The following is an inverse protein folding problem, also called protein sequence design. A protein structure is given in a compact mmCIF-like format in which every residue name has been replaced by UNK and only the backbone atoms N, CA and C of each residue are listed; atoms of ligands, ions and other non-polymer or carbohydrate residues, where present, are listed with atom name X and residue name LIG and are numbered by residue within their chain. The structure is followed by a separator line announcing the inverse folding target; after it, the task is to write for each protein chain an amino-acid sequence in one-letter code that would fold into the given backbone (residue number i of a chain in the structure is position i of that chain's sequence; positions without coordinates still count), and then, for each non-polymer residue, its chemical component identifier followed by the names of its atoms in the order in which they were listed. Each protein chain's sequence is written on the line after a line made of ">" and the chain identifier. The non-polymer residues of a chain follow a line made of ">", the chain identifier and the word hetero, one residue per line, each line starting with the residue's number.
data_IF_438496278741
#
_entry.id   IF_438496278741
#
_cell.length_a   1.000
_cell.length_b   1.000
_cell.length_c   1.000
_cell.angle_alpha   90.00
_cell.angle_beta   90.00
_cell.angle_gamma   90.00
#
_symmetry.space_group_name_H-M   'P 1'
#
loop_
_entity.id
_entity.type
_entity.pdbx_description
1 polymer ?
#
# COMPACT_ATOMS: atom_id res chain seq x y z
N UNK A 1 11.74 -29.76 -27.71
CA UNK A 1 10.34 -29.50 -26.84
C UNK A 1 10.35 -28.02 -26.82
N UNK A 2 9.23 -27.87 -27.97
CA UNK A 2 8.47 -26.39 -27.88
C UNK A 2 8.42 -26.26 -26.47
N UNK A 3 8.85 -24.41 -26.59
CA UNK A 3 8.34 -24.11 -25.22
C UNK A 3 7.28 -23.62 -24.99
N UNK A 4 6.56 -23.95 -24.04
CA UNK A 4 5.26 -23.35 -23.30
C UNK A 4 5.30 -22.15 -23.63
N UNK A 5 3.84 -21.63 -23.68
CA UNK A 5 3.60 -20.30 -24.25
C UNK A 5 2.33 -19.70 -23.09
N UNK A 6 3.04 -18.60 -22.11
CA UNK A 6 2.25 -18.32 -20.85
C UNK A 6 1.87 -16.66 -21.36
N UNK A 7 0.61 -16.56 -21.14
CA UNK A 7 0.02 -14.72 -21.25
C UNK A 7 -0.17 -14.45 -19.38
N UNK A 8 0.64 -13.56 -19.65
CA UNK A 8 0.30 -12.98 -17.85
C UNK A 8 -0.98 -11.18 -18.22
N UNK A 9 -1.38 -11.45 -17.78
CA UNK A 9 -2.66 -10.20 -17.65
C UNK A 9 -2.68 -9.33 -16.26
N UNK A 10 -1.71 -8.17 -16.20
CA UNK A 10 -1.29 -7.08 -15.71
C UNK A 10 -0.10 -7.22 -15.31
N UNK A 11 0.77 -6.28 -14.84
CA UNK A 11 1.89 -6.06 -14.83
C UNK A 11 1.98 -5.47 -13.33
N UNK A 12 1.24 -5.63 -12.66
CA UNK A 12 1.38 -4.82 -10.92
C UNK A 12 2.52 -6.04 -10.40
N UNK A 13 3.33 -6.24 -9.11
CA UNK A 13 3.92 -6.87 -8.53
C UNK A 13 3.78 -8.57 -9.00
N UNK A 14 2.39 -9.13 -8.57
CA UNK A 14 2.16 -10.29 -8.42
C UNK A 14 2.04 -10.86 -10.25
N UNK A 15 1.54 -10.16 -11.18
CA UNK A 15 2.08 -10.21 -12.32
C UNK A 15 3.55 -10.82 -13.05
N UNK A 16 4.42 -9.36 -13.01
CA UNK A 16 6.00 -9.19 -12.81
C UNK A 16 6.35 -10.45 -11.91
N UNK A 17 6.42 -10.52 -11.01
CA UNK A 17 6.64 -11.69 -10.30
C UNK A 17 6.47 -13.44 -10.74
N UNK A 18 4.81 -13.63 -11.55
CA UNK A 18 4.80 -14.70 -12.08
C UNK A 18 5.42 -15.08 -13.51
N UNK A 19 5.70 -13.81 -14.09
CA UNK A 19 6.22 -14.07 -15.78
C UNK A 19 7.68 -14.10 -15.12
N UNK A 20 8.28 -13.77 -14.45
CA UNK A 20 9.70 -13.75 -13.98
C UNK A 20 9.89 -15.27 -13.32
N UNK A 21 8.84 -15.77 -12.63
CA UNK A 21 9.37 -17.17 -12.45
C UNK A 21 8.93 -17.85 -13.32
N UNK A 22 7.89 -18.10 -13.97
CA UNK A 22 7.34 -18.75 -15.79
C UNK A 22 8.57 -18.61 -16.49
N UNK A 23 9.33 -17.53 -16.80
CA UNK A 23 10.21 -17.45 -17.82
C UNK A 23 11.85 -17.89 -17.49
N UNK A 24 11.96 -18.23 -15.77
CA UNK A 24 13.46 -18.50 -15.11
C UNK A 24 12.91 -20.21 -15.38
N UNK A 25 12.05 -21.04 -15.43
CA UNK A 25 11.37 -22.26 -15.66
C UNK A 25 11.30 -22.54 -17.19
N UNK A 26 11.69 -22.03 -17.72
CA UNK A 26 11.90 -21.67 -19.24
C UNK A 26 11.20 -21.31 -20.32
N UNK A 27 10.02 -20.87 -19.61
CA UNK A 27 8.69 -20.58 -20.48
C UNK A 27 8.73 -19.72 -21.54
N UNK A 28 7.95 -19.30 -22.73
CA UNK A 28 7.81 -17.67 -22.98
C UNK A 28 6.57 -17.13 -22.58
N UNK A 29 7.08 -15.94 -22.26
CA UNK A 29 5.74 -15.18 -21.40
C UNK A 29 5.50 -14.13 -22.09
N UNK A 30 4.58 -13.79 -22.09
CA UNK A 30 4.04 -12.84 -22.59
C UNK A 30 3.19 -11.77 -22.02
N UNK A 31 3.53 -10.64 -21.52
CA UNK A 31 3.37 -9.88 -20.39
C UNK A 31 2.01 -8.87 -20.98
N UNK A 32 0.40 -8.94 -20.43
CA UNK A 32 -0.43 -7.58 -21.52
C UNK A 32 -1.06 -6.54 -20.33
N UNK A 33 -0.99 -5.54 -20.50
CA UNK A 33 -0.82 -4.22 -19.63
C UNK A 33 -1.74 -3.61 -20.17
N UNK A 34 -2.93 -3.07 -19.59
CA UNK A 34 -3.82 -1.67 -20.35
C UNK A 34 -2.90 -0.41 -20.23
N UNK A 35 -2.24 -0.44 -19.38
CA UNK A 35 -1.65 1.21 -19.10
C UNK A 35 -0.73 1.33 -20.52
N UNK A 36 0.29 2.17 -20.82
CA UNK A 36 0.63 2.68 -21.67
C UNK A 36 2.20 2.20 -21.46
N UNK A 37 2.78 2.53 -19.48
CA UNK A 37 3.67 2.41 -18.88
C UNK A 37 3.79 0.58 -18.33
N UNK A 38 4.57 0.40 -18.09
CA UNK A 38 5.31 -1.18 -16.77
C UNK A 38 5.08 -0.82 -15.85
N UNK A 39 4.14 -1.96 -15.31
CA UNK A 39 4.58 -2.23 -13.76
C UNK A 39 3.73 -1.95 -12.79
N UNK A 40 4.50 -0.94 -11.62
CA UNK A 40 3.77 -0.46 -10.78
C UNK A 40 4.40 0.94 -10.63
N UNK A 41 4.52 1.54 -11.98
CA UNK A 41 5.27 2.97 -12.12
C UNK A 41 4.79 3.76 -12.48
N UNK A 42 3.66 3.33 -13.12
CA UNK A 42 2.01 4.44 -14.04
C UNK A 42 2.24 5.42 -13.41
N UNK A 43 2.01 5.81 -12.26
CA UNK A 43 1.53 6.80 -11.04
C UNK A 43 2.83 7.20 -10.77
N UNK A 44 3.93 6.73 -10.49
CA UNK A 44 5.22 7.94 -10.43
C UNK A 44 5.65 8.82 -10.85
N UNK A 45 5.82 9.75 -10.08
CA UNK A 45 5.57 11.62 -10.68
C UNK A 45 7.28 11.33 -10.55
N UNK A 46 8.31 12.11 -11.73
CA UNK A 46 8.84 12.51 -11.72
C UNK A 46 9.24 14.08 -11.83
N UNK A 47 10.10 14.57 -10.61
CA UNK A 47 10.36 16.15 -10.40
C UNK A 47 11.36 16.93 -10.66
N UNK A 48 11.86 17.48 -11.10
CA UNK A 48 13.23 18.03 -12.18
C UNK A 48 13.52 19.33 -10.26
N UNK A 49 14.92 19.28 -9.75
CA UNK A 49 15.31 20.01 -8.70
C UNK A 49 15.67 21.21 -9.49
N UNK A 50 16.11 22.44 -8.67
CA UNK A 50 16.46 23.77 -8.96
C UNK A 50 17.66 23.70 -8.87
N UNK A 51 18.59 22.25 -8.29
CA UNK A 51 20.00 22.37 -8.98
C UNK A 51 20.16 20.97 -10.33
N UNK A 52 18.92 21.13 -10.92
CA UNK A 52 19.46 20.12 -12.33
C UNK A 52 19.03 18.84 -11.92
N UNK A 53 19.02 18.40 -11.08
CA UNK A 53 18.94 16.69 -10.64
C UNK A 53 17.48 16.43 -11.13
N UNK A 54 17.16 14.98 -11.17
CA UNK A 54 15.51 14.79 -11.29
C UNK A 54 15.96 14.04 -10.39
N UNK A 55 14.43 13.84 -9.15
CA UNK A 55 14.11 12.99 -8.19
C UNK A 55 12.56 12.20 -9.14
N UNK A 56 12.36 11.21 -8.48
CA UNK A 56 11.15 10.78 -8.14
C UNK A 56 10.53 9.81 -6.92
N UNK A 57 9.00 9.98 -7.33
CA UNK A 57 8.10 9.86 -6.12
C UNK A 57 7.03 8.46 -6.41
N UNK A 58 7.59 7.40 -5.97
CA UNK A 58 6.18 6.78 -5.96
C UNK A 58 5.14 6.62 -5.71
N UNK A 59 4.24 6.71 -6.42
CA UNK A 59 2.99 6.77 -5.95
C UNK A 59 2.08 5.46 -5.79
N UNK A 60 1.75 5.14 -4.95
CA UNK A 60 1.73 5.34 -3.56
C UNK A 60 3.08 5.18 -3.02
N UNK A 61 3.99 5.91 -2.03
CA UNK A 61 4.77 6.11 -1.46
C UNK A 61 5.06 4.45 -0.76
N UNK A 62 5.89 3.60 -0.89
CA UNK A 62 6.31 2.14 -0.83
C UNK A 62 6.88 2.09 0.27
N UNK A 63 6.76 2.15 1.66
CA UNK A 63 7.68 1.78 2.81
C UNK A 63 7.37 0.48 3.48
N UNK A 64 8.07 -0.72 3.63
CA UNK A 64 8.05 -1.68 4.14
C UNK A 64 8.53 -2.31 5.15
N UNK A 65 8.18 -3.21 5.68
CA UNK A 65 8.14 -3.57 7.07
C UNK A 65 8.56 -5.20 6.38
N UNK A 66 10.37 -5.51 7.37
CA UNK A 66 10.46 -6.77 6.87
C UNK A 66 9.67 -8.26 7.32
N UNK A 67 9.33 -7.53 8.58
CA UNK A 67 8.15 -9.00 9.03
C UNK A 67 7.05 -8.84 8.12
N UNK A 68 6.09 -7.89 7.72
CA UNK A 68 5.14 -7.94 6.89
C UNK A 68 5.36 -7.80 5.37
N UNK A 69 6.28 -7.82 4.75
CA UNK A 69 6.37 -7.90 3.20
C UNK A 69 7.60 -9.00 2.99
N UNK A 70 8.11 -10.19 4.09
CA UNK A 70 9.35 -10.74 3.30
C UNK A 70 9.33 -10.93 2.33
N UNK A 71 8.56 -11.43 1.43
CA UNK A 71 8.41 -12.31 0.46
C UNK A 71 9.30 -11.22 -0.44
N UNK A 72 8.74 -9.42 -0.77
CA UNK A 72 9.00 -8.85 -1.42
C UNK A 72 10.60 -8.34 -0.94
N UNK A 73 11.28 -8.49 -0.12
CA UNK A 73 12.23 -8.01 0.33
C UNK A 73 13.47 -9.50 -0.05
N UNK A 74 12.99 -10.64 0.09
CA UNK A 74 13.59 -11.67 -0.67
C UNK A 74 13.81 -11.94 -1.99
N UNK A 75 12.47 -11.12 -2.61
CA UNK A 75 12.69 -10.94 -4.15
C UNK A 75 13.72 -9.96 -4.68
N UNK A 76 13.62 -9.12 -4.16
CA UNK A 76 14.75 -7.70 -4.03
C UNK A 76 15.85 -8.46 -3.87
N UNK A 77 16.46 -9.08 -2.70
CA UNK A 77 17.57 -10.31 -2.80
C UNK A 77 18.43 -10.75 -3.85
N UNK A 78 17.13 -11.51 -4.56
CA UNK A 78 17.27 -12.23 -5.86
C UNK A 78 17.60 -11.64 -6.49
N UNK A 79 17.09 -10.36 -7.01
CA UNK A 79 17.36 -9.86 -8.26
C UNK A 79 18.34 -8.68 -8.26
N UNK A 80 18.86 -8.72 -7.09
CA UNK A 80 20.30 -7.52 -6.60
C UNK A 80 19.30 -5.97 -6.91
N UNK A 81 18.31 -5.95 -6.59
CA UNK A 81 17.85 -4.62 -6.42
C UNK A 81 17.60 -4.11 -4.53
N UNK A 82 18.84 -2.65 -4.40
CA UNK A 82 19.27 -3.07 -3.42
C UNK A 82 17.89 -2.08 -2.53
N UNK A 83 18.43 -2.21 -1.26
CA UNK A 83 17.64 -1.25 -0.20
C UNK A 83 17.80 -1.03 0.55
N UNK A 84 17.32 0.42 1.48
CA UNK A 84 17.80 1.16 2.21
C UNK A 84 16.77 1.38 3.69
N UNK A 85 17.41 1.85 4.70
CA UNK A 85 16.39 1.61 6.12
C UNK A 85 15.99 3.28 6.05
N UNK A 86 14.58 3.21 6.47
CA UNK A 86 14.13 4.70 6.22
C UNK A 86 13.49 5.59 7.71
N UNK A 87 13.74 6.47 8.16
CA UNK A 87 13.28 6.90 9.55
C UNK A 87 11.77 7.50 8.82
N UNK A 88 10.83 7.19 9.84
CA UNK A 88 9.45 7.38 9.95
C UNK A 88 8.84 7.93 11.51
N UNK A 89 9.98 8.83 12.13
CA UNK A 89 9.07 9.89 13.28
C UNK A 89 7.55 10.04 12.81
N UNK A 90 6.81 9.96 13.78
CA UNK A 90 5.26 10.79 13.67
C UNK A 90 5.14 11.94 14.29
N UNK A 91 4.47 12.99 13.63
CA UNK A 91 3.76 14.02 14.78
C UNK A 91 2.69 13.89 14.39
N UNK A 92 1.65 14.09 15.66
CA UNK A 92 0.18 14.38 15.72
C UNK A 92 -0.25 15.94 15.97
N UNK A 93 -1.20 16.94 15.31
CA UNK A 93 -1.78 17.82 15.32
C UNK A 93 -2.55 17.98 15.56
N UNK A 94 -3.39 18.77 16.23
CA UNK A 94 -4.60 19.42 16.14
C UNK A 94 -5.21 20.39 14.89
N UNK A 95 -6.31 19.92 14.29
CA UNK A 95 -6.75 20.95 13.07
C UNK A 95 -7.50 22.14 13.67
N UNK A 96 -7.39 23.35 13.58
CA UNK A 96 -6.03 24.10 12.60
C UNK A 96 -4.74 24.17 13.20
N UNK A 97 -4.54 24.04 14.48
CA UNK A 97 -3.41 24.07 15.02
C UNK A 97 -2.88 23.24 16.34
N UNK A 98 -1.58 22.90 16.33
CA UNK A 98 -0.83 22.80 17.37
C UNK A 98 -0.65 21.14 17.60
N UNK A 99 0.98 20.67 17.39
CA UNK A 99 1.32 19.63 17.49
C UNK A 99 1.15 19.46 19.20
N UNK A 100 0.98 18.31 19.54
CA UNK A 100 0.59 17.92 20.84
C UNK A 100 1.46 16.33 21.15
N UNK A 101 1.69 15.89 20.07
CA UNK A 101 2.69 14.80 20.26
C UNK A 101 3.29 14.56 18.68
N UNK A 102 5.28 14.37 19.35
CA UNK A 102 5.79 13.59 18.08
C UNK A 102 6.47 12.52 18.84
N UNK A 103 6.74 10.95 17.66
CA UNK A 103 7.81 10.21 18.59
C UNK A 103 9.48 10.93 17.94
N UNK A 104 9.96 10.30 18.96
CA UNK A 104 11.37 10.52 18.79
C UNK A 104 11.89 8.80 18.67
N UNK A 105 12.90 8.46 17.69
CA UNK A 105 13.36 6.93 18.19
C UNK A 105 14.60 7.24 19.19
N UNK A 106 14.52 6.20 20.17
CA UNK A 106 15.48 6.26 21.35
C UNK A 106 16.18 4.58 21.32
N UNK A 107 16.96 4.79 21.08
CA UNK A 107 18.15 3.87 21.35
C UNK A 107 18.31 2.85 22.35
N UNK A 108 18.45 1.80 22.87
CA UNK A 108 18.83 1.59 24.09
C UNK A 108 18.96 0.07 23.61
N UNK A 109 20.28 -0.08 23.46
CA UNK A 109 21.35 -1.41 23.43
C UNK A 109 20.95 -1.37 21.47
N UNK A 110 20.55 -2.43 21.21
CA UNK A 110 20.57 -2.87 19.70
C UNK A 110 18.78 -2.70 19.44
N UNK A 111 18.04 -2.37 20.36
CA UNK A 111 16.65 -1.67 20.07
C UNK A 111 16.55 -0.37 20.04
N UNK A 112 15.50 0.41 19.12
CA UNK A 112 15.08 0.78 18.84
C UNK A 112 13.57 1.24 19.61
N UNK A 113 13.01 1.98 20.28
CA UNK A 113 11.97 2.07 20.97
C UNK A 113 11.67 3.68 20.83
N UNK A 114 10.39 3.60 20.11
CA UNK A 114 9.50 5.24 20.05
C UNK A 114 9.49 5.91 21.47
N UNK A 115 9.97 6.77 21.69
CA UNK A 115 9.98 7.86 22.73
C UNK A 115 9.24 9.48 21.94
N UNK A 116 8.84 9.68 23.10
CA UNK A 116 8.31 10.94 23.07
C UNK A 116 9.18 12.26 23.45
N UNK A 117 9.75 13.48 23.03
CA UNK A 117 10.51 14.40 23.31
C UNK A 117 10.05 14.87 24.69
N UNK A 118 11.05 15.19 25.76
CA UNK A 118 10.59 15.88 26.88
C UNK A 118 9.53 17.17 26.81
N UNK A 119 9.57 18.00 26.01
CA UNK A 119 8.36 18.71 25.81
C UNK A 119 7.04 18.20 25.66
N UNK A 120 6.61 17.37 25.03
CA UNK A 120 5.55 16.49 25.04
C UNK A 120 5.50 15.09 26.35
N UNK A 121 6.47 15.20 26.99
CA UNK A 121 5.82 14.22 28.29
C UNK A 121 5.58 14.92 29.26
N UNK A 122 5.03 16.67 29.12
CA UNK A 122 4.12 17.11 30.02
C UNK A 122 2.55 16.89 29.43
N UNK A 123 2.61 16.77 28.52
CA UNK A 123 0.89 16.93 27.67
C UNK A 123 0.23 15.46 28.11
N UNK A 124 -1.17 15.42 28.59
CA UNK A 124 -1.93 14.47 29.14
C UNK A 124 -2.10 13.69 27.65
N UNK A 125 -2.26 14.29 26.74
CA UNK A 125 -2.38 13.74 25.43
C UNK A 125 -1.21 12.43 25.13
N UNK A 126 0.03 12.63 25.49
CA UNK A 126 1.23 11.49 25.13
C UNK A 126 0.81 10.81 25.78
N UNK A 127 0.37 10.38 27.14
CA UNK A 127 0.58 9.41 28.11
C UNK A 127 -0.87 8.79 27.64
N UNK A 128 -2.08 9.56 27.09
CA UNK A 128 -3.15 8.77 26.25
C UNK A 128 -2.78 7.83 24.68
N UNK A 129 -1.65 8.50 24.18
CA UNK A 129 -1.36 7.97 23.16
C UNK A 129 0.03 7.21 23.56
N UNK A 130 0.44 6.94 24.53
CA UNK A 130 1.17 5.95 24.87
C UNK A 130 0.51 4.66 25.50
N UNK A 131 -0.55 5.15 26.01
CA UNK A 131 -1.21 3.65 26.47
C UNK A 131 -1.83 2.68 24.67
N UNK A 132 -2.30 3.31 24.53
CA UNK A 132 -2.92 3.12 22.94
C UNK A 132 -1.98 2.02 22.25
N UNK A 133 -0.36 2.45 22.24
CA UNK A 133 0.46 1.97 22.04
C UNK A 133 0.59 0.59 22.32
N UNK A 134 0.59 0.61 23.78
CA UNK A 134 0.72 -0.51 24.96
C UNK A 134 0.20 -1.54 25.07
N UNK A 135 -1.42 -0.89 24.78
CA UNK A 135 -2.47 -2.01 24.49
C UNK A 135 -2.53 -2.89 23.04
N UNK A 136 -1.65 -2.45 21.61
CA UNK A 136 -1.69 -2.83 20.54
C UNK A 136 -0.54 -3.46 21.37
N UNK A 137 0.79 -2.98 21.36
CA UNK A 137 1.47 -4.18 22.15
C UNK A 137 1.27 -5.53 22.46
N UNK A 138 0.66 -4.90 23.52
CA UNK A 138 0.24 -6.13 24.50
C UNK A 138 -1.20 -7.01 23.59
N UNK A 139 -1.81 -6.44 22.68
CA UNK A 139 -2.82 -7.41 22.17
C UNK A 139 -1.96 -8.71 21.74
N UNK A 140 -2.86 -9.84 21.52
CA UNK A 140 -2.51 -11.28 21.51
C UNK A 140 -3.21 -11.68 19.93
N UNK A 141 -2.55 -10.93 18.44
CA UNK A 141 -3.72 -11.01 17.47
C UNK A 141 -4.42 -12.67 17.39
N UNK A 142 -3.45 -13.17 17.43
CA UNK A 142 -4.01 -14.91 17.07
C UNK A 142 -4.46 -15.55 18.28
N UNK A 143 -5.11 -15.09 19.54
CA UNK A 143 -6.11 -15.74 20.75
C UNK A 143 -7.08 -14.72 20.86
N UNK A 144 -7.32 -13.42 19.86
CA UNK A 144 -8.51 -13.24 19.59
C UNK A 144 -9.80 -14.05 18.89
N UNK A 145 -11.12 -13.74 19.13
CA UNK A 145 -12.09 -14.32 18.21
C UNK A 145 -11.68 -14.03 16.94
N UNK A 146 -12.11 -14.65 15.96
CA UNK A 146 -11.74 -14.66 14.22
C UNK A 146 -12.74 -13.83 13.79
N UNK A 147 -13.85 -13.70 14.39
CA UNK A 147 -15.00 -12.98 13.99
C UNK A 147 -15.17 -11.46 14.38
N UNK A 148 -14.02 -10.77 15.69
CA UNK A 148 -14.20 -9.71 16.68
C UNK A 148 -13.93 -8.83 15.16
N UNK A 149 -14.51 -7.70 14.94
CA UNK A 149 -14.16 -6.49 14.25
C UNK A 149 -13.49 -5.13 14.83
N UNK A 150 -12.59 -4.54 14.62
CA UNK A 150 -11.80 -3.65 14.29
C UNK A 150 -12.71 -2.20 15.60
N UNK A 151 -14.19 -2.27 15.32
CA UNK A 151 -15.01 -1.49 16.19
C UNK A 151 -15.43 -2.30 17.43
N UNK A 152 -15.58 -3.35 16.97
CA UNK A 152 -16.07 -4.18 18.75
C UNK A 152 -14.55 -3.86 19.47
N UNK A 153 -13.41 -4.69 18.96
CA UNK A 153 -12.04 -4.86 19.59
C UNK A 153 -11.99 -3.16 20.39
N UNK A 154 -12.00 -2.42 19.43
CA UNK A 154 -12.26 -0.79 20.33
C UNK A 154 -13.15 -0.45 21.31
N UNK A 155 -14.46 -0.63 20.86
CA UNK A 155 -15.19 -0.87 22.59
C UNK A 155 -14.75 -1.44 23.57
N UNK A 156 -14.64 -3.23 23.00
CA UNK A 156 -14.60 -3.82 24.60
C UNK A 156 -12.92 -3.23 24.93
N UNK A 157 -11.66 -3.06 24.37
CA UNK A 157 -10.57 -2.92 24.86
C UNK A 157 -10.72 -1.47 25.36
N UNK A 158 -11.91 -0.58 25.70
CA UNK A 158 -12.07 0.75 25.79
C UNK A 158 -10.65 1.81 25.11
N UNK A 159 -10.03 2.06 23.52
CA UNK A 159 -9.00 2.45 23.47
C UNK A 159 -9.22 3.93 23.34
N UNK A 160 -8.38 4.67 23.72
CA UNK A 160 -8.66 5.88 23.87
C UNK A 160 -8.55 6.60 22.37
N UNK A 161 -9.75 7.21 22.39
CA UNK A 161 -9.88 8.05 20.89
C UNK A 161 -9.02 9.27 20.46
N UNK A 162 -8.08 9.50 21.46
CA UNK A 162 -6.64 10.42 20.80
C UNK A 162 -5.58 9.20 20.32
N UNK A 163 -5.66 8.32 20.61
CA UNK A 163 -5.09 7.23 20.08
C UNK A 163 -5.90 6.62 18.54
N UNK A 164 -6.59 6.38 18.68
CA UNK A 164 -7.59 5.80 17.88
C UNK A 164 -8.14 6.51 16.42
N UNK A 165 -8.21 7.87 17.11
CA UNK A 165 -9.04 8.68 15.41
C UNK A 165 -7.75 9.95 15.32
N UNK A 166 -6.70 10.04 16.24
CA UNK A 166 -5.54 11.09 16.08
C UNK A 166 -4.27 10.09 15.37
N UNK A 167 -4.77 8.57 15.62
CA UNK A 167 -3.31 7.75 15.01
C UNK A 167 -3.63 6.94 13.95
N UNK A 168 -4.37 5.79 14.66
CA UNK A 168 -5.13 4.62 13.96
C UNK A 168 -5.94 4.37 13.07
N UNK A 169 -6.59 5.30 12.97
CA UNK A 169 -7.48 5.38 11.74
C UNK A 169 -7.23 6.15 10.60
N UNK A 170 -6.68 7.06 10.66
CA UNK A 170 -5.92 8.05 9.08
C UNK A 170 -4.65 7.09 8.71
N UNK A 171 -4.20 6.22 9.54
CA UNK A 171 -3.06 5.08 9.17
C UNK A 171 -3.62 4.45 8.81
N UNK A 172 -4.43 3.53 9.34
CA UNK A 172 -5.70 2.30 8.43
C UNK A 172 -6.24 2.67 7.45
N UNK A 173 -6.97 4.12 7.19
CA UNK A 173 -7.82 4.06 6.05
C UNK A 173 -6.86 4.36 4.76
N UNK A 174 -5.71 4.71 4.92
CA UNK A 174 -4.17 4.92 4.02
C UNK A 174 -3.79 3.61 3.45
N UNK A 175 -3.61 2.92 4.72
CA UNK A 175 -3.19 1.78 4.55
C UNK A 175 -4.11 0.81 3.33
N UNK A 176 -5.69 0.48 3.99
CA UNK A 176 -6.18 -0.41 3.68
C UNK A 176 -7.35 0.51 2.57
N UNK A 177 -6.73 1.38 2.37
CA UNK A 177 -7.61 2.43 1.04
C UNK A 177 -9.25 2.47 0.84
N UNK A 178 -9.46 2.92 2.24
CA UNK A 178 -10.79 2.94 2.58
C UNK A 178 -11.05 4.05 3.50
N UNK A 179 -12.65 4.12 3.96
CA UNK A 179 -13.19 5.12 4.77
C UNK A 179 -13.36 4.40 6.51
N UNK A 180 -13.16 5.47 7.31
CA UNK A 180 -13.13 4.95 8.43
C UNK A 180 -14.70 4.03 9.08
N UNK A 181 -15.54 3.92 8.18
CA UNK A 181 -16.80 3.12 8.69
C UNK A 181 -16.39 1.78 7.96
N UNK A 182 -15.82 1.57 7.03
CA UNK A 182 -15.25 0.13 6.08
C UNK A 182 -14.34 -0.29 6.95
N UNK A 183 -13.56 0.42 7.11
CA UNK A 183 -12.06 -0.17 8.16
C UNK A 183 -12.61 -0.59 9.75
N UNK A 184 -13.51 -0.30 10.11
CA UNK A 184 -14.41 -0.61 11.35
C UNK A 184 -14.82 -2.15 11.37
N UNK A 185 -14.82 -2.61 9.93
CA UNK A 185 -15.47 -3.82 9.66
C UNK A 185 -14.38 -4.72 9.74
N UNK A 186 -13.31 -4.49 9.36
CA UNK A 186 -11.97 -5.53 9.75
C UNK A 186 -12.21 -6.14 10.50
N UNK A 187 -11.70 -7.57 10.41
CA UNK A 187 -11.50 -8.41 11.39
C UNK A 187 -10.18 -8.00 12.35
N UNK A 188 -10.28 -7.70 13.63
CA UNK A 188 -9.28 -7.06 14.49
C UNK A 188 -7.98 -7.61 14.10
N UNK A 189 -8.04 -9.13 14.34
CA UNK A 189 -6.65 -10.13 14.33
C UNK A 189 -6.00 -9.84 13.01
N UNK A 190 -6.22 -9.43 11.89
CA UNK A 190 -5.86 -9.43 10.77
C UNK A 190 -4.87 -8.01 10.77
N UNK A 191 -5.72 -6.78 11.39
CA UNK A 191 -5.00 -5.78 11.43
C UNK A 191 -4.40 -4.92 12.25
N UNK A 192 -4.37 -5.82 13.28
CA UNK A 192 -3.17 -5.99 14.91
C UNK A 192 -2.07 -6.33 14.66
N UNK A 193 -2.22 -7.59 13.87
CA UNK A 193 -0.84 -8.36 13.53
C UNK A 193 -0.25 -7.65 12.73
N UNK A 194 -0.59 -7.09 11.39
CA UNK A 194 0.20 -6.15 10.48
C UNK A 194 0.35 -4.80 11.06
N UNK A 195 -0.51 -4.23 12.19
CA UNK A 195 0.42 -2.66 13.34
C UNK A 195 1.39 -3.39 13.97
N UNK A 196 1.40 -4.62 14.37
CA UNK A 196 2.79 -4.72 15.22
C UNK A 196 3.68 -5.11 14.41
N UNK A 197 3.70 -5.87 13.62
CA UNK A 197 4.50 -6.04 12.24
C UNK A 197 5.23 -4.87 12.23
N UNK A 198 4.47 -3.51 11.73
CA UNK A 198 4.90 -2.42 11.40
C UNK A 198 5.58 -1.63 12.10
N UNK A 199 4.83 -1.66 13.40
CA UNK A 199 5.08 -0.46 14.63
C UNK A 199 6.29 -1.09 15.40
N UNK A 200 6.00 -2.46 15.64
CA UNK A 200 7.11 -2.61 16.80
C UNK A 200 8.20 -3.61 16.15
N UNK A 201 8.12 -3.77 14.53
CA UNK A 201 9.19 -4.47 13.97
C UNK A 201 10.36 -3.84 13.80
N UNK A 202 11.60 -4.42 12.32
CA UNK A 202 12.59 -3.38 12.62
C UNK A 202 12.11 -2.56 11.41
N UNK A 203 12.97 -1.53 11.34
CA UNK A 203 13.25 -0.38 10.87
C UNK A 203 12.50 -0.94 9.20
N UNK A 204 11.82 0.22 8.77
CA UNK A 204 11.14 0.26 7.91
C UNK A 204 12.22 0.38 6.14
N UNK A 205 12.18 -0.64 5.33
CA UNK A 205 12.83 0.08 4.16
C UNK A 205 11.80 0.47 3.05
N UNK A 206 12.97 0.96 2.01
CA UNK A 206 12.30 1.65 0.92
C UNK A 206 13.62 0.41 -0.72
N UNK A 207 13.17 0.75 -1.40
CA UNK A 207 13.71 0.23 -2.61
C UNK A 207 14.93 1.14 -2.92
N UNK A 208 15.95 1.18 -3.63
CA UNK A 208 16.83 2.13 -4.20
C UNK A 208 16.49 2.14 -5.33
N UNK A 209 15.90 3.56 -6.33
CA UNK A 209 15.26 3.58 -7.70
C UNK A 209 13.72 3.70 -7.84
N UNK A 210 13.05 3.25 -5.96
CA UNK A 210 12.26 2.85 -6.33
C UNK A 210 11.19 1.65 -6.48
N UNK A 211 9.83 1.71 -6.93
CA UNK A 211 9.05 0.32 -7.19
C UNK A 211 9.54 0.14 -8.94
N UNK A 212 10.15 1.14 -9.77
CA UNK A 212 10.20 1.14 -10.88
C UNK A 212 11.78 0.26 -11.02
N UNK A 213 12.54 0.35 -10.14
CA UNK A 213 14.13 -0.71 -10.41
C UNK A 213 13.51 -2.13 -10.28
N UNK A 214 12.79 -2.58 -9.03
CA UNK A 214 12.12 -3.67 -9.20
C UNK A 214 11.19 -4.22 -10.43
N UNK A 215 10.46 -3.46 -10.59
CA UNK A 215 9.85 -3.55 -11.94
C UNK A 215 10.63 -4.23 -13.28
N UNK A 216 11.78 -3.21 -13.51
CA UNK A 216 12.81 -3.75 -14.41
C UNK A 216 12.86 -4.56 -14.28
N UNK A 217 13.47 -5.37 -13.32
CA UNK A 217 14.69 -6.24 -12.77
C UNK A 217 13.56 -7.86 -13.19
N UNK A 218 12.34 -7.47 -12.73
CA UNK A 218 11.06 -8.52 -12.91
C UNK A 218 11.15 -8.58 -14.41
N UNK A 219 10.73 -7.51 -14.96
CA UNK A 219 10.62 -7.55 -16.35
C UNK A 219 11.55 -8.03 -17.32
N UNK A 220 12.66 -8.32 -17.28
CA UNK A 220 13.76 -8.67 -17.86
C UNK A 220 13.48 -9.99 -18.52
N UNK A 221 13.60 -9.85 -20.23
CA UNK A 221 13.45 -10.96 -21.29
C UNK A 221 11.51 -11.56 -20.85
N UNK A 222 10.91 -10.34 -20.60
CA UNK A 222 9.47 -11.35 -20.87
C UNK A 222 9.33 -10.07 -22.45
N UNK A 223 8.44 -10.36 -23.00
CA UNK A 223 7.37 -9.76 -23.94
C UNK A 223 6.26 -9.03 -23.20
N UNK A 224 6.16 -7.76 -24.02
CA UNK A 224 5.24 -7.00 -23.78
C UNK A 224 4.39 -6.49 -24.44
N UNK A 225 3.24 -6.52 -24.20
CA UNK A 225 2.03 -5.94 -24.64
C UNK A 225 1.31 -4.82 -24.08
N UNK A 226 1.93 -3.72 -23.90
CA UNK A 226 1.45 -2.35 -22.98
C UNK A 226 0.23 -1.95 -23.84
N UNK A 227 -0.76 -1.09 -23.11
CA UNK A 227 -1.87 -0.12 -23.63
C UNK A 227 -2.70 -1.61 -24.47
N UNK A 228 -2.93 -2.47 -23.82
CA UNK A 228 -3.44 -3.81 -24.42
C UNK A 228 -4.64 -4.07 -23.38
N UNK A 229 -5.83 -3.84 -23.00
CA UNK A 229 -6.60 -4.19 -22.28
C UNK A 229 -7.66 -5.23 -22.63
N UNK A 230 -7.32 -6.38 -22.21
CA UNK A 230 -8.01 -7.49 -22.64
C UNK A 230 -9.08 -7.79 -21.89
N UNK A 231 -10.24 -7.47 -22.71
CA UNK A 231 -11.41 -8.07 -23.16
C UNK A 231 -12.56 -8.92 -22.87
N UNK A 232 -11.49 -10.23 -23.48
CA UNK A 232 -12.56 -11.64 -23.66
C UNK A 232 -11.27 -13.03 -23.43
N UNK A 233 -11.71 -13.73 -22.71
CA UNK A 233 -10.75 -15.33 -22.85
C UNK A 233 -11.63 -16.14 -23.28
N UNK A 234 -10.95 -16.64 -24.21
CA UNK A 234 -11.49 -17.80 -25.08
C UNK A 234 -10.54 -19.04 -24.74
N UNK A 235 -11.16 -20.13 -24.47
CA UNK A 235 -10.70 -21.61 -24.70
C UNK A 235 -10.68 -22.27 -26.23
N UNK A 236 -9.85 -22.58 -26.83
CA UNK A 236 -9.96 -23.74 -27.68
C UNK A 236 -9.16 -24.85 -28.07
N UNK A 237 -9.92 -25.54 -28.52
CA UNK A 237 -8.45 -26.91 -28.92
C UNK A 237 -7.36 -26.91 -29.23
N UNK A 238 -6.71 -25.59 -29.37
CA UNK A 238 -5.54 -24.95 -30.08
C UNK A 238 -4.95 -24.64 -28.86
N UNK A 239 -5.29 -24.22 -27.96
CA UNK A 239 -5.05 -23.51 -26.51
C UNK A 239 -6.13 -22.36 -26.36
N UNK A 240 -5.41 -20.97 -25.64
CA UNK A 240 -6.46 -20.11 -24.65
C UNK A 240 -5.84 -18.78 -26.23
N UNK A 241 -6.83 -18.17 -26.19
CA UNK A 241 -6.79 -17.05 -26.79
C UNK A 241 -7.32 -15.71 -25.65
N UNK A 242 -6.30 -14.84 -26.13
CA UNK A 242 -6.96 -13.19 -25.38
C UNK A 242 -7.81 -12.20 -26.50
N UNK A 243 -8.54 -11.79 -26.29
CA UNK A 243 -8.94 -10.76 -27.51
C UNK A 243 -8.80 -8.98 -26.47
N UNK A 244 -8.60 -8.02 -27.84
CA UNK A 244 -8.28 -6.94 -26.87
C UNK A 244 -8.75 -5.76 -28.17
N UNK A 245 -9.88 -5.56 -28.73
CA UNK A 245 -10.47 -4.76 -29.47
C UNK A 245 -10.62 -5.49 -30.39
N UNK A 246 -10.05 -5.45 -31.64
CA UNK A 246 -9.84 -6.38 -33.08
C UNK A 246 -8.92 -7.07 -32.85
N UNK A 247 -7.66 -7.25 -32.12
CA UNK A 247 -6.89 -7.90 -31.91
C UNK A 247 -7.14 -8.80 -30.93
N UNK A 248 -6.66 -10.18 -31.85
CA UNK A 248 -6.63 -11.66 -30.72
C UNK A 248 -5.12 -11.95 -30.82
N UNK A 249 -4.96 -12.85 -29.37
CA UNK A 249 -3.30 -13.11 -29.35
C UNK A 249 -3.54 -14.47 -28.74
N UNK A 250 -2.41 -15.53 -29.04
CA UNK A 250 -2.29 -16.82 -29.00
C UNK A 250 -2.28 -17.43 -29.52
N UNK A 251 -2.19 -19.16 -29.90
CA UNK A 251 -2.52 -19.75 -28.53
C UNK A 251 -1.70 -19.54 -27.58
N UNK A 252 -1.79 -19.59 -26.12
CA UNK A 252 -1.28 -19.53 -24.79
C UNK A 252 -2.02 -21.05 -24.59
N UNK A 253 -0.42 -21.70 -24.31
CA UNK A 253 -0.88 -23.00 -22.92
C UNK A 253 -1.63 -22.69 -21.58
N UNK A 254 -1.24 -21.34 -21.19
CA UNK A 254 -1.52 -21.37 -19.80
C UNK A 254 -1.37 -19.39 -19.93
N UNK A 255 -2.93 -19.21 -19.18
CA UNK A 255 -3.20 -17.81 -18.61
C UNK A 255 -3.06 -17.70 -17.10
N UNK A 256 -2.17 -16.75 -16.86
CA UNK A 256 -2.27 -16.21 -15.67
C UNK A 256 -2.60 -14.53 -15.53
N UNK A 257 -3.98 -14.55 -14.95
CA UNK A 257 -4.54 -13.20 -13.80
C UNK A 257 -4.40 -12.74 -12.90
N UNK A 258 -2.67 -11.45 -13.61
CA UNK A 258 -2.74 -11.06 -12.35
C UNK A 258 -3.21 -9.28 -11.68
N UNK A 259 -4.53 -9.27 -12.31
CA UNK A 259 -5.04 -8.11 -12.45
C UNK A 259 -5.91 -7.58 -11.29
N UNK A 260 -6.61 -7.15 -10.52
CA UNK A 260 -7.59 -6.62 -9.41
C UNK A 260 -8.90 -7.30 -9.63
N UNK A 261 -9.30 -8.07 -8.55
CA UNK A 261 -10.84 -9.11 -8.74
C UNK A 261 -11.70 -8.63 -9.66
N UNK A 262 -12.29 -7.25 -9.31
CA UNK A 262 -13.19 -6.62 -9.98
C UNK A 262 -13.24 -6.36 -11.61
N UNK A 263 -11.63 -6.59 -12.17
CA UNK A 263 -11.42 -6.47 -13.29
C UNK A 263 -11.21 -8.03 -14.29
N UNK A 264 -11.48 -8.83 -13.56
CA UNK A 264 -12.14 -9.93 -14.09
C UNK A 264 -13.53 -10.28 -15.14
N UNK A 265 -14.11 -9.65 -15.67
CA UNK A 265 -15.15 -9.02 -16.40
C UNK A 265 -14.84 -10.11 -17.61
N UNK A 266 -13.25 -10.41 -18.26
CA UNK A 266 -13.01 -10.99 -19.55
C UNK A 266 -13.28 -12.29 -19.14
N UNK A 267 -13.31 -13.31 -18.08
CA UNK A 267 -13.21 -14.29 -17.51
C UNK A 267 -14.47 -15.14 -18.73
N UNK A 268 -14.70 -16.27 -19.16
CA UNK A 268 -15.81 -16.85 -19.48
C UNK A 268 -16.69 -17.54 -18.48
N UNK A 269 -17.75 -17.78 -19.03
CA UNK A 269 -18.67 -18.06 -17.88
C UNK A 269 -18.37 -19.28 -17.18
N UNK A 270 -17.51 -20.22 -17.35
CA UNK A 270 -17.19 -21.59 -17.00
C UNK A 270 -16.71 -21.56 -15.76
N UNK A 271 -16.10 -20.14 -15.46
CA UNK A 271 -15.34 -20.06 -14.08
C UNK A 271 -16.33 -18.84 -13.17
N UNK A 272 -17.50 -19.24 -13.21
CA UNK A 272 -18.79 -18.22 -12.85
C UNK A 272 -18.50 -18.94 -10.85
N UNK A 273 -17.81 -20.02 -10.74
CA UNK A 273 -17.93 -20.58 -9.12
C UNK A 273 -16.63 -19.42 -8.82
N UNK A 274 -15.70 -19.43 -9.21
CA UNK A 274 -14.29 -18.50 -9.30
C UNK A 274 -14.67 -17.36 -8.65
N UNK A 275 -15.21 -16.78 -10.14
CA UNK A 275 -16.00 -15.46 -9.60
C UNK A 275 -16.50 -14.91 -8.88
N UNK A 276 -17.91 -16.08 -8.45
CA UNK A 276 -18.40 -15.55 -7.36
C UNK A 276 -17.94 -15.10 -5.94
N UNK A 277 -16.57 -16.50 -5.63
CA UNK A 277 -16.37 -16.02 -4.95
C UNK A 277 -15.30 -14.66 -4.43
N UNK A 278 -14.64 -14.40 -5.45
CA UNK A 278 -13.98 -12.92 -5.70
C UNK A 278 -14.89 -11.81 -5.99
N UNK A 279 -15.97 -12.02 -6.46
CA UNK A 279 -17.28 -10.85 -6.56
C UNK A 279 -17.42 -10.54 -4.78
N UNK A 280 -17.56 -11.48 -3.93
CA UNK A 280 -17.81 -11.35 -2.58
C UNK A 280 -16.92 -10.45 -1.83
N UNK A 281 -15.81 -9.99 -2.23
CA UNK A 281 -14.74 -8.72 -1.96
C UNK A 281 -15.16 -7.95 -2.30
N UNK A 282 -15.90 -6.96 -1.81
CA UNK A 282 -16.59 -5.05 -2.59
C UNK A 282 -15.01 -4.56 -2.46
N UNK A 283 -15.11 -3.48 -3.10
CA UNK A 283 -13.59 -2.56 -3.64
C UNK A 283 -14.31 -1.39 -2.62
N UNK A 284 -13.13 -0.53 -2.09
CA UNK A 284 -13.62 0.80 -1.43
C UNK A 284 -12.34 1.39 -2.62
N UNK A 285 -12.64 2.95 -2.61
CA UNK A 285 -11.65 3.61 -3.12
C UNK A 285 -11.49 5.03 -2.99
N UNK A 286 -10.75 5.39 -3.43
CA UNK A 286 -10.57 7.20 -3.01
C UNK A 286 -9.47 7.64 -4.22
N UNK A 287 -9.16 8.75 -3.25
CA UNK A 287 -7.86 9.30 -3.71
C UNK A 287 -6.65 9.80 -3.42
N UNK A 288 -5.61 9.35 -3.90
CA UNK A 288 -4.46 9.82 -3.57
C UNK A 288 -3.90 11.17 -4.08
N UNK A 289 -3.47 12.14 -3.12
CA UNK A 289 -2.92 13.45 -4.03
C UNK A 289 -1.59 13.53 -3.88
N UNK A 290 -0.62 13.69 -4.47
CA UNK A 290 0.73 14.36 -4.50
C UNK A 290 0.65 15.33 -4.31
N UNK A 291 1.12 16.11 -3.65
CA UNK A 291 1.02 17.78 -3.82
C UNK A 291 2.46 18.33 -3.17
N UNK A 292 2.40 19.69 -3.10
CA UNK A 292 3.49 20.84 -2.14
C UNK A 292 2.80 21.56 -1.54
N UNK A 293 1.63 21.56 -1.16
CA UNK A 293 0.50 22.40 0.09
C UNK A 293 0.99 22.28 1.12
N UNK A 294 1.39 23.36 1.98
CA UNK A 294 2.01 23.26 3.51
C UNK A 294 1.35 23.42 4.74
N UNK A 295 -0.14 23.55 4.15
CA UNK A 295 -1.71 23.42 5.29
C UNK A 295 -1.52 22.02 5.82
N UNK A 296 -0.70 21.40 5.04
CA UNK A 296 -1.10 19.54 5.54
C UNK A 296 -0.17 19.31 6.15
N UNK A 297 0.49 20.38 6.62
CA UNK A 297 1.64 20.30 7.81
C UNK A 297 1.60 21.17 8.53
N UNK A 298 2.14 21.00 10.35
CA UNK A 298 2.37 22.14 11.46
C UNK A 298 2.75 23.43 10.73
N UNK A 299 2.34 24.59 11.19
CA UNK A 299 3.13 25.82 10.86
C UNK A 299 4.77 26.03 11.11
N UNK A 300 4.98 25.36 12.35
CA UNK A 300 6.37 24.91 12.83
C UNK A 300 6.97 24.14 11.66
N UNK A 301 7.72 24.15 11.18
CA UNK A 301 8.47 23.68 10.49
C UNK A 301 9.60 22.32 11.30
N UNK A 302 9.85 22.76 12.67
CA UNK A 302 10.73 22.06 13.98
C UNK A 302 9.71 20.92 13.99
N UNK A 303 8.30 20.82 14.25
CA UNK A 303 6.96 19.97 13.71
C UNK A 303 7.12 18.75 13.16
N UNK A 304 7.81 19.61 11.76
CA UNK A 304 7.31 18.64 10.46
C UNK A 304 7.89 17.11 11.02
N UNK A 305 7.47 15.98 10.66
CA UNK A 305 7.44 14.38 10.52
C UNK A 305 7.15 14.28 9.25
N UNK A 306 7.85 12.72 8.67
CA UNK A 306 7.56 12.64 7.78
C UNK A 306 6.03 11.46 7.66
N UNK A 307 6.18 11.04 8.65
CA UNK A 307 4.17 10.56 9.26
C UNK A 307 3.71 11.76 9.87
N UNK A 308 2.57 12.50 9.37
CA UNK A 308 2.12 13.79 10.16
C UNK A 308 0.84 13.81 9.86
N UNK A 309 -0.07 13.38 11.02
CA UNK A 309 -1.46 13.01 11.12
C UNK A 309 -2.01 14.11 12.09
N UNK A 310 -3.47 14.62 11.37
CA UNK A 310 -3.83 15.64 12.21
C UNK A 310 -5.66 15.18 12.35
N UNK A 311 -6.11 15.87 13.59
CA UNK A 311 -6.91 15.26 13.90
C UNK A 311 -7.83 16.26 14.22
N UNK A 312 -9.14 16.41 14.03
CA UNK A 312 -10.37 17.80 14.64
C UNK A 312 -10.49 17.41 16.59
N UNK A 313 -10.43 18.49 17.35
CA UNK A 313 -10.53 18.32 18.89
C UNK A 313 -11.63 17.51 19.02
N UNK A 314 -12.95 17.76 18.34
CA UNK A 314 -13.92 16.75 18.59
C UNK A 314 -13.72 15.55 18.24
N UNK A 315 -12.92 15.24 17.24
CA UNK A 315 -12.81 13.63 16.66
C UNK A 315 -13.58 13.38 15.27
N UNK A 316 -14.33 14.41 15.00
CA UNK A 316 -14.97 13.96 13.83
C UNK A 316 -14.42 13.88 12.08
N UNK A 317 -12.70 14.52 12.26
CA UNK A 317 -12.38 14.18 10.80
C UNK A 317 -10.79 14.02 11.50
N UNK A 318 -9.94 12.99 10.82
CA UNK A 318 -8.55 12.93 10.59
C UNK A 318 -8.07 12.84 9.49
N UNK A 319 -6.77 13.03 9.22
CA UNK A 319 -6.28 12.87 7.84
C UNK A 319 -4.35 12.33 8.29
N UNK A 320 -3.99 12.11 7.48
CA UNK A 320 -2.90 11.22 7.28
C UNK A 320 -2.01 12.12 6.09
N UNK A 321 -0.92 12.46 6.28
CA UNK A 321 -0.16 13.10 5.10
C UNK A 321 1.19 12.20 5.40
N UNK A 322 2.12 11.74 4.57
CA UNK A 322 3.49 11.92 4.33
C UNK A 322 4.04 12.32 3.75
N UNK A 323 4.82 13.65 4.21
CA UNK A 323 6.38 13.77 3.51
C UNK A 323 7.36 13.20 3.24
N UNK A 324 7.45 13.21 1.81
CA UNK A 324 8.21 12.70 1.14
C UNK A 324 9.72 12.74 1.43
N UNK A 325 10.15 14.07 1.29
CA UNK A 325 11.75 14.47 1.00
C UNK A 325 12.24 13.75 2.26
N UNK A 326 12.16 13.73 3.25
CA UNK A 326 13.20 12.91 4.38
C UNK A 326 12.92 11.27 4.14
N UNK A 327 12.34 10.70 3.07
CA UNK A 327 11.91 9.35 3.01
C UNK A 327 12.49 8.74 1.42
N UNK A 328 12.51 9.58 0.47
CA UNK A 328 13.16 9.46 -0.57
C UNK A 328 14.53 10.58 -1.02
N UNK A 329 15.60 9.67 -0.84
CA UNK A 329 17.07 10.27 -1.30
C UNK A 329 16.99 11.13 -2.30
N UNK A 330 16.58 10.84 -3.31
CA UNK A 330 16.25 11.67 -4.69
C UNK A 330 15.60 13.31 -4.99
N UNK A 331 14.70 13.06 -3.82
CA UNK A 331 14.10 14.47 -3.79
C UNK A 331 14.52 15.37 -2.42
N UNK A 332 15.35 14.62 -1.68
CA UNK A 332 15.89 15.34 -0.26
C UNK A 332 16.09 16.96 -0.49
N UNK A 333 16.52 17.46 -1.60
CA UNK A 333 16.58 19.06 -2.00
C UNK A 333 15.77 19.62 -2.38
N UNK A 334 14.79 19.38 -3.04
CA UNK A 334 13.70 19.68 -3.80
C UNK A 334 12.56 20.29 -2.74
N UNK A 335 11.86 21.00 -3.38
CA UNK A 335 10.78 21.58 -2.96
C UNK A 335 9.77 20.52 -2.17
N UNK A 336 9.04 20.99 -0.93
CA UNK A 336 8.79 19.55 -0.21
C UNK A 336 7.19 18.99 -0.80
N UNK A 337 7.35 17.82 -0.66
CA UNK A 337 6.26 17.12 -1.42
C UNK A 337 5.69 16.30 -0.41
N UNK A 338 4.51 16.08 -0.50
CA UNK A 338 3.02 15.56 0.06
C UNK A 338 2.79 14.43 -0.36
N UNK A 339 2.10 13.33 -0.13
CA UNK A 339 0.91 12.34 -0.11
C UNK A 339 0.19 12.70 1.13
N UNK A 340 -0.97 12.81 0.48
CA UNK A 340 -2.39 12.75 1.36
C UNK A 340 -3.76 11.95 0.77
N UNK A 341 -4.17 11.04 1.49
CA UNK A 341 -5.03 9.90 0.58
C UNK A 341 -6.29 10.68 1.76
N UNK A 342 -7.47 10.69 0.65
CA UNK A 342 -9.02 11.14 0.86
C UNK A 342 -8.83 12.56 1.75
N UNK A 343 -7.81 13.38 1.61
CA UNK A 343 -7.67 14.31 2.83
C UNK A 343 -9.36 15.35 3.00
N UNK A 344 -9.42 16.13 4.28
CA UNK A 344 -10.05 16.13 4.49
C UNK A 344 -10.77 17.96 3.42
N UNK A 345 -9.73 18.49 3.24
CA UNK A 345 -9.71 19.96 2.30
C UNK A 345 -8.65 19.13 1.39
N UNK A 346 -9.08 19.85 0.07
CA UNK A 346 -8.76 19.30 -1.26
C UNK A 346 -6.75 20.63 -1.22
N UNK A 347 -6.01 19.86 -1.65
CA UNK A 347 -4.59 20.73 -1.71
C UNK A 347 -4.98 22.20 -3.35
N UNK A 348 -4.48 23.14 -2.95
CA UNK A 348 -4.48 24.14 -3.60
C UNK A 348 -4.26 23.80 -5.00
N UNK A 349 -4.70 24.01 -6.16
CA UNK A 349 -4.99 23.67 -7.76
C UNK A 349 -3.31 23.72 -8.14
N UNK A 350 -2.77 25.07 -8.12
CA UNK A 350 -1.52 24.93 -8.50
C UNK A 350 0.01 24.68 -7.49
N UNK A 351 -0.44 23.75 -6.27
CA UNK A 351 0.51 23.20 -5.33
C UNK A 351 -0.15 21.84 -5.86
N UNK A 352 -0.87 21.21 -6.64
CA UNK A 352 -1.15 19.83 -6.61
C UNK A 352 -0.84 19.40 -7.95
N UNK A 353 0.55 18.48 -7.33
CA UNK A 353 1.17 17.47 -8.61
C UNK A 353 0.66 16.15 -9.16
N UNK A 354 -0.28 15.81 -8.82
CA UNK A 354 -1.44 14.54 -9.30
C UNK A 354 -2.18 14.24 -8.23
N UNK A 355 -3.55 13.45 -8.77
CA UNK A 355 -4.63 12.93 -7.98
C UNK A 355 -4.82 11.57 -8.86
N UNK A 356 -4.60 10.53 -7.89
CA UNK A 356 -4.62 9.20 -8.39
C UNK A 356 -5.69 8.68 -7.81
N UNK A 357 -6.89 8.58 -8.30
CA UNK A 357 -7.92 7.50 -8.01
C UNK A 357 -7.35 5.69 -7.77
N UNK A 358 -7.66 5.78 -6.24
CA UNK A 358 -7.17 4.23 -5.96
C UNK A 358 -7.84 3.28 -5.41
N UNK A 359 -8.22 2.05 -5.57
CA UNK A 359 -9.49 1.50 -4.95
C UNK A 359 -8.68 -0.28 -4.44
N UNK A 360 -9.17 -0.89 -3.37
CA UNK A 360 -8.54 -2.16 -2.86
C UNK A 360 -9.66 -3.19 -2.33
N UNK A 361 -9.65 -4.34 -2.39
CA UNK A 361 -10.79 -5.24 -2.05
C UNK A 361 -11.12 -4.98 -0.21
N UNK A 362 -12.25 -4.94 0.29
CA UNK A 362 -12.14 -4.67 1.83
C UNK A 362 -12.42 -6.29 2.10
N UNK A 363 -11.77 -6.49 3.21
CA UNK A 363 -11.81 -8.18 3.79
C UNK A 363 -12.59 -7.49 4.93
N UNK A 364 -14.08 -8.12 5.22
CA UNK A 364 -15.41 -8.00 6.07
C UNK A 364 -14.81 -9.25 7.04
N UNK A 365 -15.95 -9.73 7.88
CA UNK A 365 -16.26 -10.71 8.71
C UNK A 365 -16.55 -12.29 8.31
N UNK A 366 -17.85 -11.39 7.02
CA UNK A 366 -18.20 -12.21 5.91
C UNK A 366 -17.27 -13.18 5.08
N UNK A 367 -16.48 -12.19 4.75
CA UNK A 367 -15.98 -12.60 3.07
C UNK A 367 -14.77 -13.32 3.61
N UNK A 368 -14.00 -13.37 5.09
CA UNK A 368 -12.72 -13.56 5.21
C UNK A 368 -12.63 -15.00 5.01
N UNK A 369 -13.46 -15.40 5.61
CA UNK A 369 -13.48 -16.98 5.36
C UNK A 369 -13.52 -17.56 4.04
N UNK A 370 -13.80 -17.03 3.21
CA UNK A 370 -13.35 -17.42 1.22
C UNK A 370 -12.32 -17.29 1.25
N UNK A 371 -11.32 -16.58 1.83
CA UNK A 371 -10.05 -16.30 1.48
C UNK A 371 -9.28 -17.39 1.97
N UNK A 372 -9.54 -18.73 2.35
CA UNK A 372 -8.99 -19.99 2.58
C UNK A 372 -9.55 -21.19 1.49
N UNK A 373 -10.80 -20.51 0.62
CA UNK A 373 -11.08 -20.94 -0.77
C UNK A 373 -10.04 -20.80 -1.99
N UNK A 374 -10.06 -19.43 -1.79
CA UNK A 374 -9.09 -18.52 -2.91
C UNK A 374 -7.73 -19.50 -3.14
N UNK A 375 -7.38 -19.92 -1.78
CA UNK A 375 -6.04 -20.66 -2.01
C UNK A 375 -6.11 -22.13 -2.14
N UNK A 376 -7.64 -22.72 -2.24
CA UNK A 376 -7.47 -23.82 -2.91
C UNK A 376 -7.52 -24.15 -4.03
N UNK A 377 -8.62 -22.80 -5.20
CA UNK A 377 -8.26 -22.86 -6.62
C UNK A 377 -7.59 -23.18 -7.50
N UNK A 378 -6.13 -23.76 -6.44
CA UNK A 378 -4.80 -23.69 -7.11
C UNK A 378 -4.01 -25.13 -7.57
N UNK A 379 -5.42 -26.27 -7.04
CA UNK A 379 -4.29 -27.59 -6.44
C UNK A 379 -4.80 -28.83 -7.46
#
# INVERSE_FOLDING_TARGET
>A
MMKKKIAVIGSGMAGLAAGWLCRKAGTDVTIFEAQSSRGMDFHTQFLDGNDGRSGHVDVPLRVMSPHAWPTVLKLCDILDVKTFEVDTPVACSWLPQGTWFRSIKFQFGSREIPWAPLRYLIRPETYRMLSGFLQIYRAHPKSLDSDLTLEEFRKQYRVDPIFWKGLLYPLLTTICTCDEKTIDQWPAGQILDLLQKIVFGSRLRRLQGGTKALAEKLGTDLTWKSGIRVEELSEKSSGTFLRSQNNEFGPFDYVICAVQANHLNFLPEQYHRERKILDAFPYDSGTLWVHRDERFMPENRKDWSPLHYQVKKDFSQSMFSVWVNPIEPTIATHAPVFQTWNPIFEPEAEKTLSAVPMERAVVTRENQKLLSEIGRAHV
#
